data_IF_200256838375
#
_entry.id   IF_200256838375
#
_cell.length_a   1.000
_cell.length_b   1.000
_cell.length_c   1.000
_cell.angle_alpha   90.00
_cell.angle_beta   90.00
_cell.angle_gamma   90.00
#
_symmetry.space_group_name_H-M   'P 1'
#
loop_
_entity.id
_entity.type
_entity.pdbx_description
1 polymer ?
#
# COMPACT_ATOMS: atom_id res chain seq x y z
N UNK A 1 -2.21 15.08 12.76
CA UNK A 1 -1.90 14.66 11.61
C UNK A 1 -2.86 14.46 10.69
N UNK A 2 -2.42 15.39 9.52
CA UNK A 2 -3.38 15.58 8.59
C UNK A 2 -3.78 14.29 7.62
N UNK A 3 -5.38 14.53 6.92
CA UNK A 3 -5.92 13.86 6.40
C UNK A 3 -4.84 13.33 5.26
N UNK A 4 -4.43 14.21 4.81
CA UNK A 4 -2.91 14.20 3.80
C UNK A 4 -2.06 13.35 3.83
N UNK A 5 -1.63 13.08 5.02
CA UNK A 5 -0.48 12.00 5.32
C UNK A 5 -0.81 10.81 5.46
N UNK A 6 -1.85 10.64 5.27
CA UNK A 6 -2.47 9.35 5.20
C UNK A 6 -2.36 8.78 3.96
N UNK A 7 -3.12 9.86 3.49
CA UNK A 7 -3.39 9.45 1.34
C UNK A 7 -1.52 9.44 0.95
N UNK A 8 -1.05 10.33 1.45
CA UNK A 8 0.52 10.41 1.16
C UNK A 8 1.07 9.20 1.10
N UNK A 9 1.12 8.23 2.35
CA UNK A 9 1.64 7.04 2.68
C UNK A 9 1.26 6.10 1.38
N UNK A 10 -0.47 5.88 1.55
CA UNK A 10 -0.68 4.65 0.39
C UNK A 10 -1.21 5.02 -1.24
N UNK A 11 -0.60 6.75 -1.10
CA UNK A 11 -0.08 6.36 -2.69
C UNK A 11 1.23 6.45 -3.31
N UNK A 12 1.88 6.82 -2.25
CA UNK A 12 3.38 6.55 -2.60
C UNK A 12 3.58 5.01 -2.48
N UNK A 13 3.04 4.63 -1.63
CA UNK A 13 3.13 2.80 -1.60
C UNK A 13 2.82 2.24 -3.37
N UNK A 14 1.71 2.74 -3.31
CA UNK A 14 0.50 2.49 -5.03
C UNK A 14 2.36 2.87 -6.04
N UNK A 15 2.80 4.26 -5.91
CA UNK A 15 3.26 4.66 -6.98
C UNK A 15 4.48 3.49 -6.78
N UNK A 16 5.25 2.76 -5.74
CA UNK A 16 6.18 2.38 -5.73
C UNK A 16 5.97 0.76 -6.37
N UNK A 17 4.97 0.40 -6.40
CA UNK A 17 4.69 -0.83 -6.87
C UNK A 17 3.69 -1.88 -5.81
N UNK A 18 3.19 -1.03 -5.49
CA UNK A 18 1.93 -1.62 -4.65
C UNK A 18 2.02 -2.91 -3.67
N UNK A 19 3.15 -3.82 -3.92
CA UNK A 19 3.15 -5.10 -3.45
C UNK A 19 4.60 -5.64 -3.22
N UNK A 20 5.06 -6.27 -2.04
CA UNK A 20 6.32 -6.50 -1.56
C UNK A 20 7.67 -5.41 -1.84
N UNK A 21 6.92 -4.23 -1.09
CA UNK A 21 7.83 -2.99 -1.57
C UNK A 21 8.56 -2.89 -0.48
N UNK A 22 9.94 -2.42 -0.46
CA UNK A 22 10.75 -2.27 0.57
C UNK A 22 10.70 -1.28 1.33
N UNK A 23 11.09 -1.23 2.84
CA UNK A 23 10.93 0.00 3.20
C UNK A 23 12.09 0.84 2.99
N UNK A 24 12.64 0.42 2.51
CA UNK A 24 13.92 1.82 2.34
C UNK A 24 13.77 2.34 1.13
N UNK A 25 12.93 1.92 -0.06
CA UNK A 25 12.41 2.48 -1.48
C UNK A 25 11.57 3.78 -1.23
N UNK A 26 10.93 3.66 -0.28
CA UNK A 26 9.53 4.56 0.38
C UNK A 26 10.09 6.09 0.53
N UNK A 27 10.22 7.20 0.43
CA UNK A 27 10.11 8.41 0.54
C UNK A 27 10.12 8.63 2.13
N UNK A 28 9.29 7.90 2.69
CA UNK A 28 8.60 8.26 4.05
C UNK A 28 9.77 8.55 4.86
N UNK A 29 9.34 9.81 6.05
CA UNK A 29 10.45 10.50 7.20
C UNK A 29 9.71 9.54 8.26
N UNK A 30 10.39 9.61 9.72
CA UNK A 30 9.84 9.42 10.63
C UNK A 30 9.07 9.80 11.40
N UNK A 31 8.85 11.45 10.77
CA UNK A 31 7.55 12.00 11.23
C UNK A 31 6.60 11.54 10.91
N UNK A 32 6.05 10.81 9.80
CA UNK A 32 5.10 9.63 8.42
C UNK A 32 4.61 8.55 10.12
N UNK A 33 5.77 8.01 10.73
CA UNK A 33 4.85 6.90 11.52
C UNK A 33 4.14 6.92 12.23
N UNK A 34 3.12 8.43 12.80
CA UNK A 34 1.64 7.61 12.93
C UNK A 34 0.45 7.33 12.15
N UNK A 35 0.89 7.76 10.76
CA UNK A 35 0.25 7.74 9.52
C UNK A 35 0.31 6.46 9.07
N UNK A 36 1.68 6.18 8.52
CA UNK A 36 1.88 4.60 8.55
C UNK A 36 1.07 3.63 9.43
N UNK A 37 1.49 3.50 10.93
CA UNK A 37 0.64 3.41 12.16
C UNK A 37 -0.56 3.21 11.80
N UNK A 38 -1.72 4.29 11.76
CA UNK A 38 -2.94 4.28 10.94
C UNK A 38 -3.54 3.71 10.12
N UNK A 39 -2.44 3.60 8.55
CA UNK A 39 -2.55 2.83 7.45
C UNK A 39 -2.49 1.45 7.79
N UNK A 40 -2.14 0.96 8.94
CA UNK A 40 -1.50 -1.15 9.41
C UNK A 40 -2.92 -0.90 10.30
N UNK A 41 -2.80 -0.20 11.16
CA UNK A 41 -4.41 -0.71 12.31
C UNK A 41 -5.80 -0.19 11.19
N UNK A 42 -6.17 0.61 10.24
CA UNK A 42 -6.99 0.54 9.38
C UNK A 42 -6.71 -0.34 7.99
N UNK A 43 -6.08 -2.07 8.17
CA UNK A 43 -5.89 -2.33 7.00
C UNK A 43 -5.69 -1.90 5.50
N UNK A 44 -5.33 -0.43 5.70
CA UNK A 44 -5.03 -0.08 4.13
C UNK A 44 -3.85 -0.74 3.98
N UNK A 45 -3.27 -0.96 4.65
CA UNK A 45 -1.96 -2.06 4.55
C UNK A 45 -1.47 -3.34 5.13
N UNK A 46 -0.41 -3.60 4.94
CA UNK A 46 0.29 -4.72 5.75
C UNK A 46 1.32 -4.76 5.55
N UNK A 47 2.00 -4.73 6.34
CA UNK A 47 3.55 -5.45 6.62
C UNK A 47 4.67 -6.87 7.11
N UNK A 48 5.80 -7.22 6.28
CA UNK A 48 6.28 -8.35 6.20
C UNK A 48 7.60 -7.89 6.59
N UNK A 49 7.93 -8.84 7.56
CA UNK A 49 9.79 -8.75 8.10
C UNK A 49 10.12 -10.19 7.54
N UNK A 50 11.56 -9.68 6.48
CA UNK A 50 11.89 -10.71 5.52
C UNK A 50 13.36 -10.48 5.71
N UNK A 51 14.56 -11.13 6.43
CA UNK A 51 15.95 -11.58 6.98
C UNK A 51 16.37 -10.25 7.15
N UNK A 52 14.93 -9.53 8.15
CA UNK A 52 15.78 -8.05 9.02
C UNK A 52 15.05 -6.67 8.39
N UNK A 53 14.85 -7.31 7.36
CA UNK A 53 14.27 -5.77 6.09
C UNK A 53 12.28 -6.40 6.40
N UNK A 54 12.07 -4.99 6.19
CA UNK A 54 10.55 -5.05 6.32
C UNK A 54 9.92 -4.37 4.92
N UNK A 55 8.79 -5.00 4.25
CA UNK A 55 8.40 -4.84 3.13
C UNK A 55 6.77 -4.73 3.36
N UNK A 56 6.18 -3.89 2.77
CA UNK A 56 4.73 -3.08 2.66
C UNK A 56 4.13 -3.63 1.56
N UNK A 57 2.91 -3.58 1.74
CA UNK A 57 1.80 -4.28 0.49
C UNK A 57 0.46 -3.46 0.49
N UNK A 58 -0.19 -2.93 -0.09
CA UNK A 58 -1.40 -2.40 -0.25
C UNK A 58 -3.09 -3.70 -0.17
N UNK A 59 -3.90 -3.25 0.76
CA UNK A 59 -4.69 -4.45 0.66
C UNK A 59 -5.80 -3.46 -0.46
N UNK A 60 -6.75 -4.53 -0.68
CA UNK A 60 -8.16 -4.00 -1.21
C UNK A 60 -8.66 -2.71 -0.58
N UNK A 61 -8.85 -2.91 0.74
CA UNK A 61 -9.41 -1.29 1.00
C UNK A 61 -8.12 -0.16 0.70
N UNK A 62 -7.05 -0.77 0.79
CA UNK A 62 -5.74 0.55 0.84
C UNK A 62 -6.09 1.28 -0.35
N UNK A 63 -5.97 0.38 -1.66
CA UNK A 63 -6.40 0.94 -3.29
C UNK A 63 -8.06 1.64 -2.92
N UNK A 64 -9.01 1.17 -2.49
CA UNK A 64 -10.32 2.16 -2.45
C UNK A 64 -10.27 3.37 -1.59
N UNK A 65 -9.11 3.59 -0.59
CA UNK A 65 -9.27 4.86 0.60
C UNK A 65 -8.17 5.54 -0.52
N UNK A 66 -7.63 5.24 -1.46
CA UNK A 66 -6.63 6.12 -2.57
C UNK A 66 -7.54 6.27 -4.30
N UNK A 67 -8.99 5.95 -3.42
CA UNK A 67 -9.88 5.88 -5.27
C UNK A 67 -8.81 4.90 -6.18
N UNK A 68 -8.39 4.20 -6.42
CA UNK A 68 -7.76 3.32 -7.37
C UNK A 68 -8.29 1.78 -6.94
N UNK A 69 -8.38 1.06 -8.23
CA UNK A 69 -8.62 -0.21 -8.51
C UNK A 69 -7.67 -1.42 -7.92
N UNK A 70 -8.18 -2.50 -6.83
CA UNK A 70 -6.68 -3.22 -7.21
C UNK A 70 -6.53 -4.02 -8.11
N UNK A 71 -5.72 -4.58 -8.04
CA UNK A 71 -5.10 -5.62 -9.43
C UNK A 71 -6.20 -6.52 -9.53
N UNK A 72 -6.77 -6.89 -10.59
CA UNK A 72 -8.06 -8.08 -10.70
C UNK A 72 -7.05 -9.19 -10.20
N UNK A 73 -7.76 -9.92 -9.47
CA UNK A 73 -7.61 -11.69 -9.44
C UNK A 73 -7.78 -12.67 -10.49
N UNK A 74 -8.15 -12.07 -11.25
CA UNK A 74 -8.22 -12.77 -12.33
C UNK A 74 -8.13 -12.36 -14.12
N UNK A 75 -6.47 -11.70 -14.10
CA UNK A 75 -6.45 -11.45 -15.75
C UNK A 75 -7.00 -12.42 -16.74
N UNK A 76 -7.16 -13.26 -16.25
CA UNK A 76 -7.13 -14.02 -17.68
C UNK A 76 -8.68 -14.35 -17.90
N UNK A 77 -9.03 -13.89 -16.99
CA UNK A 77 -11.04 -14.46 -17.26
C UNK A 77 -11.43 -13.20 -18.32
N UNK A 78 -10.55 -12.40 -18.40
CA UNK A 78 -11.09 -10.77 -19.59
C UNK A 78 -11.09 -12.22 -21.54
N UNK A 79 -10.50 -12.68 -21.44
CA UNK A 79 -9.94 -13.73 -22.60
C UNK A 79 -11.19 -14.15 -22.85
N UNK A 80 -11.74 -15.19 -21.98
CA UNK A 80 -12.90 -16.04 -21.94
C UNK A 80 -14.48 -15.56 -22.30
N UNK A 81 -14.55 -14.28 -22.09
CA UNK A 81 -15.86 -13.62 -22.42
C UNK A 81 -15.72 -12.25 -23.38
N UNK A 82 -14.63 -12.23 -24.03
CA UNK A 82 -14.17 -11.21 -25.04
C UNK A 82 -14.13 -11.79 -26.28
#
# INVERSE_FOLDING_TARGET
>A
MSHNDLQYVLQTLYDAGERDVHAGDLPWSSGMTPAILQALTMLYMTSRERGGETFFSLTRTGYGAIGKEPPSLFPFLRRLFG
#
